data_IF_010859943141
#
_entry.id   IF_010859943141
#
_cell.length_a   1.000
_cell.length_b   1.000
_cell.length_c   1.000
_cell.angle_alpha   90.00
_cell.angle_beta   90.00
_cell.angle_gamma   90.00
#
_symmetry.space_group_name_H-M   'P 1'
#
loop_
_entity.id
_entity.type
_entity.pdbx_description
1 polymer ?
#
# COMPACT_ATOMS: atom_id res chain seq x y z
N UNK A 1 45.17 -38.65 -11.98
CA UNK A 1 44.44 -37.59 -11.29
C UNK A 1 43.08 -37.13 -12.72
N UNK A 2 43.27 -37.34 -14.22
CA UNK A 2 42.13 -37.10 -14.85
C UNK A 2 40.46 -38.14 -14.56
N UNK A 3 40.92 -39.52 -14.17
CA UNK A 3 39.60 -39.98 -13.92
C UNK A 3 38.93 -39.96 -12.76
N UNK A 4 39.58 -39.30 -11.53
CA UNK A 4 39.21 -38.63 -10.38
C UNK A 4 38.78 -37.71 -10.76
N UNK A 5 38.88 -36.36 -11.47
CA UNK A 5 38.44 -35.82 -11.79
C UNK A 5 36.84 -36.06 -12.19
N UNK A 6 36.64 -36.61 -13.70
CA UNK A 6 35.88 -37.00 -14.23
C UNK A 6 34.81 -37.58 -13.38
N UNK A 7 34.88 -38.47 -11.97
CA UNK A 7 33.91 -39.04 -11.27
C UNK A 7 33.63 -37.99 -10.39
N UNK A 8 34.78 -37.31 -10.33
CA UNK A 8 34.09 -35.83 -9.28
C UNK A 8 33.17 -34.99 -9.76
N UNK A 9 33.31 -34.94 -11.14
CA UNK A 9 31.98 -33.67 -12.10
C UNK A 9 31.26 -34.63 -12.06
N UNK A 10 31.30 -35.84 -12.67
CA UNK A 10 29.97 -36.48 -12.49
C UNK A 10 28.81 -36.40 -11.17
N UNK A 11 29.70 -37.18 -10.26
CA UNK A 11 29.30 -36.59 -8.92
C UNK A 11 28.48 -35.51 -8.41
N UNK A 12 29.09 -34.81 -8.74
CA UNK A 12 28.34 -32.92 -8.70
C UNK A 12 27.50 -32.96 -9.72
N UNK A 13 27.33 -33.83 -10.80
CA UNK A 13 26.04 -33.50 -11.65
C UNK A 13 25.09 -34.12 -11.21
N UNK A 14 25.26 -35.40 -10.24
CA UNK A 14 23.97 -36.21 -10.53
C UNK A 14 23.65 -35.59 -8.96
N UNK A 15 24.54 -34.98 -7.90
CA UNK A 15 23.72 -34.26 -6.63
C UNK A 15 23.19 -33.26 -7.52
N UNK A 16 23.60 -32.30 -8.35
CA UNK A 16 23.19 -31.65 -8.62
C UNK A 16 21.52 -31.86 -9.54
N UNK A 17 21.13 -32.94 -10.26
CA UNK A 17 20.28 -33.08 -10.84
C UNK A 17 19.54 -33.90 -10.27
N UNK A 18 19.56 -34.90 -8.62
CA UNK A 18 19.35 -35.15 -7.69
C UNK A 18 18.34 -34.02 -7.00
N UNK A 19 19.05 -33.20 -6.72
CA UNK A 19 18.33 -31.96 -5.79
C UNK A 19 17.36 -31.96 -6.54
N UNK A 20 17.31 -30.92 -7.77
CA UNK A 20 16.58 -30.04 -9.15
C UNK A 20 15.35 -31.10 -8.94
N UNK A 21 15.75 -32.85 -9.47
CA UNK A 21 14.45 -33.43 -9.18
C UNK A 21 13.56 -33.45 -7.66
N UNK A 22 14.40 -33.00 -7.18
CA UNK A 22 13.27 -33.30 -5.63
C UNK A 22 12.84 -31.92 -5.03
N UNK A 23 13.77 -31.03 -5.35
CA UNK A 23 12.82 -29.32 -5.52
C UNK A 23 11.53 -29.57 -6.75
N UNK A 24 11.53 -29.79 -7.21
CA UNK A 24 10.18 -29.57 -8.52
C UNK A 24 9.68 -30.62 -8.63
N UNK A 25 9.62 -31.65 -7.59
CA UNK A 25 8.68 -32.84 -7.36
C UNK A 25 7.65 -32.37 -6.57
N UNK A 26 6.82 -33.54 -6.74
CA UNK A 26 5.29 -33.24 -5.25
C UNK A 26 5.60 -33.20 -4.06
N UNK A 27 6.87 -34.32 -3.79
CA UNK A 27 7.29 -33.90 -2.24
C UNK A 27 8.53 -33.03 -1.56
N UNK A 28 9.05 -32.43 -2.80
CA UNK A 28 9.52 -30.32 -2.33
C UNK A 28 8.85 -29.86 -2.33
N UNK A 29 7.70 -29.39 -3.29
CA UNK A 29 6.83 -28.67 -3.10
C UNK A 29 5.76 -29.09 -2.07
N UNK A 30 5.40 -29.96 -1.08
CA UNK A 30 5.01 -29.85 0.06
C UNK A 30 6.09 -29.38 1.00
N UNK A 31 7.23 -30.18 0.98
CA UNK A 31 8.08 -29.35 1.75
C UNK A 31 8.60 -27.94 2.08
N UNK A 32 8.68 -27.47 1.02
CA UNK A 32 8.60 -25.85 0.53
C UNK A 32 7.01 -25.00 1.55
N UNK A 33 5.84 -25.98 1.12
CA UNK A 33 4.41 -25.18 1.68
C UNK A 33 4.35 -25.48 3.10
N UNK A 34 4.67 -26.56 3.19
CA UNK A 34 5.12 -27.09 4.95
C UNK A 34 5.94 -26.00 5.70
N UNK A 35 7.09 -25.59 4.92
CA UNK A 35 8.17 -24.53 5.28
C UNK A 35 7.54 -22.93 5.66
N UNK A 36 6.81 -22.64 4.72
CA UNK A 36 6.06 -21.52 4.04
C UNK A 36 5.51 -21.49 5.62
N UNK A 37 3.95 -22.33 5.69
CA UNK A 37 3.27 -22.31 6.23
C UNK A 37 4.08 -22.06 7.69
N UNK A 38 4.67 -23.00 8.43
CA UNK A 38 5.81 -22.93 9.57
C UNK A 38 6.10 -21.19 10.00
N UNK A 39 6.75 -20.77 8.69
CA UNK A 39 7.16 -19.97 9.17
C UNK A 39 6.47 -18.62 8.92
N UNK A 40 5.07 -18.56 8.93
CA UNK A 40 4.32 -17.47 8.73
C UNK A 40 3.40 -18.03 10.35
N UNK A 41 3.02 -18.87 10.31
CA UNK A 41 2.47 -19.25 11.59
C UNK A 41 3.22 -19.04 12.93
N UNK A 42 3.61 -17.97 13.21
CA UNK A 42 4.09 -17.22 14.36
C UNK A 42 3.43 -17.80 16.03
N UNK A 43 3.20 -18.34 17.05
CA UNK A 43 2.28 -18.22 17.85
C UNK A 43 2.21 -17.03 18.16
N UNK A 44 3.00 -16.22 18.52
CA UNK A 44 2.54 -14.33 18.51
C UNK A 44 2.38 -13.66 17.67
N UNK A 45 1.82 -14.19 16.51
CA UNK A 45 1.10 -13.21 15.62
C UNK A 45 -0.59 -13.81 15.56
N UNK A 46 -1.03 -14.43 16.22
CA UNK A 46 -2.32 -15.20 16.10
C UNK A 46 -2.81 -15.51 14.60
N UNK A 47 -1.73 -15.95 13.24
CA UNK A 47 -2.06 -15.92 12.46
C UNK A 47 -2.23 -17.38 11.61
N UNK A 48 -3.04 -17.86 11.28
CA UNK A 48 -3.46 -19.47 11.28
C UNK A 48 -3.56 -19.47 9.66
N UNK A 49 -2.01 -19.49 8.67
CA UNK A 49 -1.77 -19.47 7.61
C UNK A 49 -1.81 -20.64 7.18
N UNK A 50 -2.37 -21.04 6.26
CA UNK A 50 -2.45 -22.59 5.35
C UNK A 50 -1.99 -22.50 4.00
N UNK A 51 -1.64 -23.40 3.14
CA UNK A 51 -1.15 -23.45 1.98
C UNK A 51 -1.83 -24.72 1.55
N UNK A 52 -3.27 -23.77 0.83
CA UNK A 52 -4.13 -24.77 -0.01
C UNK A 52 -3.75 -25.71 -1.28
N UNK A 53 -2.76 -24.79 -2.21
CA UNK A 53 -1.84 -25.32 -3.01
C UNK A 53 -0.39 -24.91 -3.23
N UNK A 54 0.53 -25.30 -3.60
CA UNK A 54 1.86 -24.96 -3.88
C UNK A 54 2.56 -25.98 -5.34
N UNK A 55 2.16 -25.65 -6.12
CA UNK A 55 3.31 -26.51 -6.96
C UNK A 55 4.09 -25.39 -7.92
N UNK A 56 5.34 -25.20 -7.85
CA UNK A 56 6.50 -24.83 -8.42
C UNK A 56 7.32 -25.63 -9.68
N UNK A 57 7.00 -25.46 -10.63
CA UNK A 57 7.65 -26.05 -12.00
C UNK A 57 8.65 -25.00 -12.42
N UNK A 58 9.85 -26.05 -13.09
CA UNK A 58 10.77 -24.98 -14.33
C UNK A 58 10.54 -23.60 -14.56
N UNK A 59 9.67 -23.80 -15.33
CA UNK A 59 8.89 -23.01 -15.78
C UNK A 59 7.36 -22.31 -15.57
N UNK A 60 6.72 -22.57 -14.48
CA UNK A 60 5.43 -22.12 -13.83
C UNK A 60 5.78 -21.81 -12.24
N UNK A 61 4.63 -21.28 -11.55
CA UNK A 61 4.35 -21.22 -10.28
C UNK A 61 2.77 -21.53 -9.92
N UNK A 62 1.92 -22.35 -8.73
CA UNK A 62 0.81 -21.89 -8.85
C UNK A 62 1.15 -22.29 -7.38
N UNK A 63 0.27 -21.03 -6.68
CA UNK A 63 0.29 -20.93 -5.19
C UNK A 63 -1.19 -20.07 -4.73
N UNK A 64 -1.59 -20.98 -3.96
CA UNK A 64 -2.82 -20.88 -2.99
C UNK A 64 -2.63 -21.34 -1.77
N UNK A 65 -3.19 -19.69 -1.27
CA UNK A 65 -2.95 -20.05 0.41
C UNK A 65 -4.37 -19.08 1.25
N UNK A 66 -4.40 -19.70 2.31
CA UNK A 66 -5.93 -19.30 3.01
C UNK A 66 -5.97 -18.62 4.19
N UNK A 67 -5.57 -17.59 4.94
CA UNK A 67 -5.45 -17.16 6.60
C UNK A 67 -6.74 -16.19 7.03
N UNK A 68 -6.49 -17.05 8.22
CA UNK A 68 -7.64 -16.98 9.34
C UNK A 68 -9.10 -17.52 8.70
N UNK A 69 -9.23 -18.79 7.48
CA UNK A 69 -10.28 -19.23 6.99
C UNK A 69 -10.70 -18.26 5.76
N UNK A 70 -11.14 -16.89 6.43
CA UNK A 70 -11.74 -15.91 5.40
C UNK A 70 -10.96 -14.91 3.98
N UNK A 71 -9.47 -15.32 4.36
CA UNK A 71 -8.52 -14.27 3.89
C UNK A 71 -7.51 -15.24 2.58
N UNK A 72 -7.60 -14.79 1.20
CA UNK A 72 -7.15 -15.89 0.46
C UNK A 72 -5.99 -15.09 -0.64
N UNK A 73 -4.93 -15.84 -0.57
CA UNK A 73 -3.90 -14.99 -1.41
C UNK A 73 -3.67 -16.44 -3.10
N UNK A 74 -3.83 -15.97 -3.84
CA UNK A 74 -3.49 -17.00 -5.11
C UNK A 74 -2.26 -15.93 -5.90
N UNK A 75 -1.46 -16.79 -6.47
CA UNK A 75 -0.22 -16.32 -7.48
C UNK A 75 -0.05 -17.42 -8.36
N UNK A 76 -0.33 -16.99 -9.38
CA UNK A 76 -0.05 -18.06 -10.25
C UNK A 76 0.51 -17.27 -11.68
N UNK A 77 1.78 -18.52 -12.62
CA UNK A 77 1.93 -17.79 -14.10
C UNK A 77 3.54 -18.65 -13.96
N UNK A 78 3.74 -17.82 -14.64
CA UNK A 78 5.52 -18.19 -15.60
C UNK A 78 6.21 -17.61 -14.67
N UNK A 79 7.49 -18.23 -15.36
CA UNK A 79 8.85 -18.28 -14.60
C UNK A 79 9.94 -18.71 -15.17
N UNK A 80 11.17 -18.00 -14.97
CA UNK A 80 12.30 -18.65 -15.94
C UNK A 80 13.51 -18.46 -14.64
N UNK A 81 13.67 -19.77 -14.09
CA UNK A 81 14.83 -19.73 -12.76
C UNK A 81 16.31 -19.27 -13.75
N UNK A 82 16.32 -19.76 -14.83
CA UNK A 82 18.04 -19.84 -15.24
C UNK A 82 17.84 -18.40 -15.90
N UNK A 83 16.41 -17.68 -16.62
CA UNK A 83 16.63 -16.21 -16.41
C UNK A 83 16.55 -15.31 -15.77
N UNK A 84 16.30 -16.63 -14.56
CA UNK A 84 15.46 -15.24 -13.33
C UNK A 84 14.37 -14.07 -13.49
N UNK A 85 13.70 -14.36 -14.18
CA UNK A 85 12.41 -13.49 -14.55
C UNK A 85 11.24 -14.04 -14.04
N UNK A 86 9.98 -13.36 -14.12
CA UNK A 86 8.86 -13.54 -13.49
C UNK A 86 7.86 -13.27 -14.13
N UNK A 87 6.50 -13.76 -14.80
CA UNK A 87 5.13 -13.26 -15.03
C UNK A 87 4.29 -13.90 -14.26
N UNK A 88 4.30 -13.24 -12.84
CA UNK A 88 2.87 -13.79 -12.55
C UNK A 88 1.54 -13.18 -12.01
N UNK A 89 0.36 -13.31 -12.04
CA UNK A 89 -0.47 -13.23 -11.51
C UNK A 89 -0.67 -13.38 -10.15
N UNK A 90 -1.26 -12.29 -9.70
CA UNK A 90 -2.00 -12.71 -8.38
C UNK A 90 -3.21 -12.09 -7.94
N UNK A 91 -4.19 -12.52 -7.30
CA UNK A 91 -5.32 -12.03 -6.56
C UNK A 91 -5.36 -12.49 -4.90
N UNK A 92 -5.48 -11.01 -4.37
CA UNK A 92 -5.54 -11.09 -2.76
C UNK A 92 -6.42 -10.75 -1.91
N UNK A 93 -7.50 -11.40 -0.99
CA UNK A 93 -8.34 -10.69 -0.44
C UNK A 93 -8.19 -10.82 0.68
N UNK A 94 -8.25 -9.89 1.60
CA UNK A 94 -7.71 -10.00 3.21
C UNK A 94 -8.93 -9.16 3.85
N UNK A 95 -9.64 -10.05 4.48
CA UNK A 95 -11.03 -9.65 5.16
C UNK A 95 -10.79 -9.01 6.09
N UNK A 96 -9.18 -9.06 6.91
CA UNK A 96 -9.43 -7.99 8.17
C UNK A 96 -7.54 -7.81 8.48
N UNK A 97 -6.86 -6.26 8.08
CA UNK A 97 -5.46 -6.33 7.46
C UNK A 97 -5.18 -6.12 9.03
N UNK A 98 -5.46 -6.08 9.88
CA UNK A 98 -4.81 -6.20 11.38
C UNK A 98 -4.41 -7.28 11.90
N UNK A 99 -4.75 -8.39 11.19
CA UNK A 99 -3.45 -9.46 11.27
C UNK A 99 -2.50 -9.70 10.78
N UNK A 100 -2.08 -8.70 9.89
CA UNK A 100 -0.74 -8.50 9.26
C UNK A 100 -0.20 -7.10 9.69
N UNK A 101 -0.48 -6.37 10.84
CA UNK A 101 0.06 -5.27 11.99
C UNK A 101 1.46 -5.87 12.22
N UNK A 102 2.18 -6.78 12.76
CA UNK A 102 3.29 -7.58 13.30
C UNK A 102 4.12 -7.84 12.53
N UNK A 103 3.81 -8.20 11.24
CA UNK A 103 4.29 -8.23 9.89
C UNK A 103 4.52 -7.11 8.99
N UNK A 104 4.08 -5.81 9.02
CA UNK A 104 4.22 -5.23 8.38
C UNK A 104 4.95 -3.39 9.15
N UNK A 105 4.30 -3.64 10.12
CA UNK A 105 5.06 -2.77 11.34
C UNK A 105 3.95 -1.26 11.52
N UNK A 106 2.78 -1.60 10.67
CA UNK A 106 1.79 -0.99 10.61
C UNK A 106 0.51 -1.21 11.07
N UNK A 107 -0.17 0.11 11.40
CA UNK A 107 -1.52 -0.53 12.08
C UNK A 107 -2.75 -0.26 11.19
N UNK A 108 -2.51 -1.16 10.42
CA UNK A 108 -4.14 -1.14 9.39
C UNK A 108 -4.72 -2.13 9.89
N UNK A 109 -6.70 -1.76 9.41
CA UNK A 109 -7.56 -2.60 9.36
C UNK A 109 -8.46 -2.24 8.77
N UNK A 110 -9.14 -2.95 8.22
CA UNK A 110 -10.36 -2.99 6.90
C UNK A 110 -10.13 -4.02 6.22
N UNK A 111 -10.91 -4.16 5.47
CA UNK A 111 -10.28 -4.86 4.25
C UNK A 111 -9.76 -4.69 3.28
N UNK A 112 -9.14 -5.51 1.97
CA UNK A 112 -8.44 -5.39 0.87
C UNK A 112 -8.85 -6.22 0.50
N UNK A 113 -8.68 -5.83 -1.20
CA UNK A 113 -9.22 -6.86 -2.50
C UNK A 113 -8.31 -6.12 -3.10
N UNK A 114 -7.30 -7.04 -3.62
CA UNK A 114 -5.94 -6.20 -4.78
C UNK A 114 -6.04 -7.53 -5.99
N UNK A 115 -6.02 -7.14 -6.81
CA UNK A 115 -5.07 -8.01 -7.82
C UNK A 115 -4.47 -7.42 -9.08
N UNK A 116 -3.86 -8.02 -10.04
CA UNK A 116 -2.82 -7.83 -10.56
C UNK A 116 -1.31 -8.64 -11.54
N UNK A 117 -0.75 -7.98 -11.88
CA UNK A 117 0.29 -8.46 -12.56
C UNK A 117 1.82 -8.53 -11.95
N UNK A 118 2.79 -8.93 -11.17
CA UNK A 118 4.06 -9.37 -11.30
C UNK A 118 5.57 -9.65 -11.91
N UNK A 119 5.23 -8.33 -12.88
CA UNK A 119 6.47 -8.66 -14.11
C UNK A 119 8.03 -8.65 -14.06
N UNK A 120 8.99 -9.22 -14.13
CA UNK A 120 10.18 -8.91 -13.97
C UNK A 120 11.19 -9.90 -13.89
N UNK A 121 12.44 -8.93 -13.65
CA UNK A 121 13.44 -10.09 -12.75
C UNK A 121 13.85 -9.36 -11.63
N UNK A 122 15.16 -10.08 -10.86
CA UNK A 122 15.71 -9.22 -9.59
C UNK A 122 16.20 -8.20 -9.96
N UNK A 123 16.80 -7.48 -10.71
CA UNK A 123 17.30 -6.25 -10.83
C UNK A 123 15.67 -5.03 -11.44
N UNK A 124 15.04 -5.51 -12.07
CA UNK A 124 13.99 -4.68 -12.49
C UNK A 124 12.75 -5.81 -12.68
N UNK A 125 11.77 -5.04 -11.68
CA UNK A 125 10.42 -5.59 -11.79
C UNK A 125 9.33 -4.28 -11.84
N UNK A 126 7.97 -4.50 -12.30
CA UNK A 126 6.71 -4.13 -12.59
C UNK A 126 5.66 -4.88 -11.49
N UNK A 127 4.66 -4.29 -10.39
CA UNK A 127 3.57 -4.17 -10.19
C UNK A 127 2.52 -3.68 -10.30
N UNK A 128 1.54 -4.07 -11.20
CA UNK A 128 0.78 -3.42 -11.99
C UNK A 128 -0.65 -4.04 -11.23
N UNK A 129 -1.77 -3.13 -10.90
CA UNK A 129 -3.11 -3.87 -10.45
C UNK A 129 -4.10 -2.82 -9.79
N UNK A 130 -5.38 -3.27 -9.61
CA UNK A 130 -6.44 -2.92 -9.22
C UNK A 130 -6.65 -3.06 -7.46
N UNK A 131 -7.26 -2.11 -7.02
CA UNK A 131 -7.64 -2.40 -5.86
C UNK A 131 -8.78 -1.81 -5.38
N UNK A 132 -9.50 -2.21 -4.50
CA UNK A 132 -11.02 -1.80 -4.20
C UNK A 132 -10.80 -0.59 -2.49
N UNK A 133 -8.87 -0.53 -2.50
CA UNK A 133 -8.95 0.27 -0.90
C UNK A 133 -9.91 1.42 -0.40
N UNK A 134 -10.36 1.22 0.30
CA UNK A 134 -11.32 2.00 1.25
C UNK A 134 -12.58 2.59 -0.03
N UNK A 135 -13.15 1.31 -0.28
CA UNK A 135 -14.23 1.40 -1.76
C UNK A 135 -14.10 2.42 -2.59
N UNK A 136 -12.51 2.17 -3.16
CA UNK A 136 -12.17 3.37 -4.10
C UNK A 136 -12.19 2.50 -5.57
N UNK A 137 -11.61 2.80 -6.87
CA UNK A 137 -11.13 2.33 -7.90
C UNK A 137 -9.84 3.31 -7.77
N UNK A 138 -8.94 1.98 -7.18
CA UNK A 138 -7.94 1.91 -7.06
C UNK A 138 -7.06 1.20 -8.28
N UNK A 139 -5.89 1.89 -8.72
CA UNK A 139 -5.09 1.73 -10.06
C UNK A 139 -3.41 2.01 -9.21
N UNK A 140 -2.79 1.37 -9.57
CA UNK A 140 -1.58 1.22 -9.26
C UNK A 140 -0.59 0.45 -10.30
N UNK A 141 1.05 1.67 -10.28
CA UNK A 141 1.45 0.80 -11.61
C UNK A 141 3.05 1.12 -10.30
N UNK A 142 3.80 0.05 -9.93
CA UNK A 142 5.22 0.62 -8.62
C UNK A 142 6.49 -0.51 -9.85
N UNK A 143 7.18 0.22 -9.81
CA UNK A 143 8.49 -0.18 -10.64
C UNK A 143 9.30 -0.65 -9.22
N UNK A 144 9.77 -1.43 -9.55
CA UNK A 144 10.85 -2.05 -8.28
C UNK A 144 12.22 -1.99 -9.01
N UNK A 145 13.67 -1.60 -8.12
CA UNK A 145 14.86 -2.18 -8.19
C UNK A 145 15.52 -2.65 -7.72
N UNK A 146 16.37 -3.45 -7.63
CA UNK A 146 16.77 -4.30 -6.34
C UNK A 146 15.89 -4.83 -5.44
N UNK A 147 14.30 -4.96 -5.79
CA UNK A 147 13.75 -5.90 -4.70
C UNK A 147 13.31 -4.06 -3.76
N UNK A 148 13.23 -2.66 -4.59
CA UNK A 148 13.15 -1.58 -3.80
C UNK A 148 12.38 -0.76 -4.94
N UNK A 149 11.30 -0.13 -4.50
CA UNK A 149 10.22 0.59 -4.70
C UNK A 149 11.38 1.82 -5.59
N UNK A 150 10.73 2.59 -6.43
CA UNK A 150 11.82 3.48 -7.13
C UNK A 150 10.52 4.52 -7.57
N UNK A 151 9.67 3.70 -8.68
CA UNK A 151 8.67 4.87 -9.25
C UNK A 151 7.06 4.16 -8.59
N UNK A 152 6.57 4.86 -8.34
CA UNK A 152 4.83 4.85 -7.99
C UNK A 152 3.78 5.21 -9.08
N UNK A 153 2.89 4.92 -9.84
CA UNK A 153 2.01 5.55 -10.20
C UNK A 153 0.62 5.07 -9.29
N UNK A 154 -0.36 5.94 -8.98
CA UNK A 154 -1.18 6.08 -8.24
C UNK A 154 -2.25 6.37 -8.76
N UNK A 155 -3.47 6.14 -9.33
CA UNK A 155 -4.90 6.45 -9.36
C UNK A 155 -5.64 6.01 -8.10
N UNK A 156 -6.36 6.51 -7.74
CA UNK A 156 -7.76 6.36 -6.68
C UNK A 156 -8.45 7.26 -6.95
N UNK A 157 -9.49 6.40 -7.05
CA UNK A 157 -11.12 7.27 -7.56
C UNK A 157 -11.87 7.40 -6.36
N UNK A 158 -12.69 8.49 -6.14
CA UNK A 158 -14.10 8.07 -5.29
C UNK A 158 -13.74 7.31 -3.72
N UNK A 159 -12.37 7.33 -3.33
CA UNK A 159 -12.17 6.59 -1.79
C UNK A 159 -13.19 7.20 -1.18
N UNK A 160 -14.22 6.66 -0.34
CA UNK A 160 -14.72 7.25 1.10
C UNK A 160 -13.38 7.48 1.95
N UNK A 161 -13.15 8.91 2.32
CA UNK A 161 -12.20 9.13 3.51
C UNK A 161 -12.72 8.25 5.02
N UNK A 162 -13.95 8.71 4.79
CA UNK A 162 -13.75 7.42 6.44
C UNK A 162 -13.31 6.31 6.49
N UNK A 163 -13.49 5.24 5.58
CA UNK A 163 -13.23 4.17 5.37
C UNK A 163 -12.01 3.90 5.04
N UNK A 164 -10.69 4.95 4.19
CA UNK A 164 -9.31 5.61 4.15
C UNK A 164 -8.93 5.41 5.73
N UNK A 165 -9.91 6.17 6.41
CA UNK A 165 -9.06 6.54 8.21
C UNK A 165 -9.17 5.81 8.60
N UNK A 166 -10.46 4.68 8.98
CA UNK A 166 -10.84 3.38 9.05
C UNK A 166 -9.07 2.17 8.97
N UNK A 167 -9.09 1.78 7.69
CA UNK A 167 -7.88 1.57 7.03
C UNK A 167 -6.47 1.74 7.63
N UNK A 168 -6.44 3.28 8.20
CA UNK A 168 -5.22 3.57 8.77
C UNK A 168 -5.05 3.35 10.32
N UNK A 169 -6.43 3.15 10.47
CA UNK A 169 -6.72 3.16 12.20
C UNK A 169 -6.70 4.74 12.79
N UNK A 170 -7.33 5.23 12.25
CA UNK A 170 -7.41 6.82 12.46
C UNK A 170 -9.07 6.95 12.91
N UNK A 171 -8.90 7.66 13.92
CA UNK A 171 -10.44 8.15 13.99
C UNK A 171 -11.31 8.99 13.01
N UNK A 172 -12.50 8.47 12.40
CA UNK A 172 -13.16 9.58 11.55
C UNK A 172 -13.76 10.96 11.96
N UNK A 173 -12.54 11.68 11.14
CA UNK A 173 -12.28 12.86 11.18
C UNK A 173 -13.10 13.55 10.21
N UNK A 174 -13.44 13.30 9.36
CA UNK A 174 -13.77 13.72 7.76
C UNK A 174 -14.64 12.71 7.06
N UNK A 175 -15.97 12.63 6.68
CA UNK A 175 -16.40 11.83 5.55
C UNK A 175 -16.40 12.99 4.31
N UNK A 176 -16.61 12.09 3.00
CA UNK A 176 -16.60 12.49 2.03
C UNK A 176 -15.98 11.56 0.60
N UNK A 177 -15.59 12.29 -0.54
CA UNK A 177 -15.27 11.51 -1.58
C UNK A 177 -13.41 11.82 -1.46
N UNK A 178 -12.81 10.63 -1.79
CA UNK A 178 -11.35 11.18 -1.90
C UNK A 178 -10.93 10.71 -3.51
N UNK A 179 -10.25 11.77 -4.18
CA UNK A 179 -9.48 11.34 -5.48
C UNK A 179 -8.23 11.75 -5.11
N UNK A 180 -7.65 10.86 -5.57
CA UNK A 180 -5.55 11.16 -5.82
C UNK A 180 -5.07 10.31 -6.58
N UNK A 181 -4.09 11.34 -7.36
CA UNK A 181 -3.10 11.10 -8.46
C UNK A 181 -1.61 11.31 -8.04
N UNK A 182 -0.33 10.10 -8.13
CA UNK A 182 0.20 10.37 -7.47
C UNK A 182 1.08 9.74 -8.77
N UNK A 183 2.38 10.62 -9.05
CA UNK A 183 2.99 10.01 -9.85
C UNK A 183 5.10 10.55 -9.16
N UNK A 184 5.10 9.83 -8.48
CA UNK A 184 6.55 9.68 -7.64
C UNK A 184 7.41 8.71 -8.40
N UNK A 185 8.90 9.30 -8.54
CA UNK A 185 9.74 8.99 -9.16
C UNK A 185 10.89 8.84 -8.25
N UNK A 186 12.22 8.09 -8.92
CA UNK A 186 13.39 8.01 -7.69
C UNK A 186 13.18 8.05 -6.39
N UNK A 187 12.39 7.16 -5.79
CA UNK A 187 12.68 6.78 -4.47
C UNK A 187 13.53 6.48 -3.99
N UNK A 188 14.45 7.02 -3.17
CA UNK A 188 15.89 6.99 -2.67
C UNK A 188 15.97 7.50 -1.28
N UNK A 189 16.11 6.79 -0.31
CA UNK A 189 16.63 7.28 1.03
C UNK A 189 16.00 8.91 1.44
N UNK A 190 14.62 8.95 1.65
CA UNK A 190 13.46 10.09 1.96
C UNK A 190 13.87 10.76 0.47
N UNK A 191 14.56 10.62 -0.67
CA UNK A 191 14.64 11.51 -1.69
C UNK A 191 13.33 11.16 -2.46
N UNK A 192 12.45 12.45 -3.34
CA UNK A 192 11.36 11.63 -3.90
C UNK A 192 11.03 12.48 -4.81
N UNK A 193 10.75 12.47 -5.90
CA UNK A 193 10.68 13.28 -7.20
C UNK A 193 9.25 12.93 -7.98
N UNK A 194 9.02 14.27 -8.16
CA UNK A 194 7.24 13.76 -8.78
C UNK A 194 5.73 15.13 -7.96
N UNK A 195 4.60 14.54 -8.47
CA UNK A 195 3.52 15.05 -8.15
C UNK A 195 2.38 14.01 -7.35
N UNK A 196 1.58 15.32 -6.73
CA UNK A 196 0.49 14.29 -6.17
C UNK A 196 -0.83 15.32 -5.95
N UNK A 197 -1.83 15.19 -6.96
CA UNK A 197 -3.09 15.72 -6.58
C UNK A 197 -3.91 15.21 -6.03
N UNK A 198 -5.04 15.09 -5.14
CA UNK A 198 -5.67 14.98 -4.54
C UNK A 198 -6.82 16.03 -4.46
N UNK A 199 -8.11 15.43 -4.78
CA UNK A 199 -9.38 16.57 -4.37
C UNK A 199 -10.50 15.66 -3.55
N UNK A 200 -10.53 16.70 -2.85
CA UNK A 200 -11.66 16.26 -1.64
C UNK A 200 -13.40 16.93 -2.38
N UNK A 201 -14.24 16.00 -1.77
CA UNK A 201 -15.88 16.23 -2.71
C UNK A 201 -16.38 15.73 -1.50
N UNK A 202 -17.56 16.81 -1.49
CA UNK A 202 -18.56 15.91 -0.34
C UNK A 202 -18.16 15.85 0.98
N UNK A 203 -17.28 16.66 1.00
CA UNK A 203 -16.59 16.63 2.74
C UNK A 203 -17.85 17.44 3.57
N UNK A 204 -17.66 15.88 5.18
CA UNK A 204 -18.32 16.94 5.83
C UNK A 204 -17.44 16.32 7.08
N UNK A 205 -17.37 17.60 7.92
CA UNK A 205 -16.42 17.01 9.60
C UNK A 205 -16.93 16.31 10.19
N UNK A 206 -16.79 15.48 10.85
CA UNK A 206 -17.64 14.88 12.29
C UNK A 206 -17.30 15.78 13.63
N UNK A 207 -17.96 16.49 13.89
CA UNK A 207 -17.85 17.29 14.79
C UNK A 207 -18.00 16.83 16.33
N UNK A 208 -18.59 15.21 16.65
CA UNK A 208 -18.71 14.76 17.68
C UNK A 208 -17.24 14.33 18.02
N UNK A 209 -16.34 13.93 16.93
CA UNK A 209 -15.04 12.96 16.92
C UNK A 209 -13.91 14.85 17.00
N UNK A 210 -14.09 15.41 16.34
CA UNK A 210 -13.51 16.48 16.68
C UNK A 210 -13.48 17.37 18.06
N UNK A 211 -14.50 17.11 18.45
CA UNK A 211 -14.74 18.06 19.25
C UNK A 211 -14.50 17.66 20.74
N UNK A 212 -14.40 16.00 20.91
CA UNK A 212 -13.83 15.43 21.77
C UNK A 212 -12.07 15.20 21.58
N UNK A 213 -11.87 14.67 20.32
CA UNK A 213 -10.29 14.70 20.37
C UNK A 213 -9.58 16.14 20.42
N UNK A 214 -10.00 17.18 19.60
CA UNK A 214 -9.21 18.51 20.23
C UNK A 214 -9.74 19.25 20.94
N UNK A 215 -11.11 18.92 22.32
CA UNK A 215 -11.62 19.75 22.97
C UNK A 215 -12.09 21.04 22.16
N UNK A 216 -12.89 20.90 21.40
CA UNK A 216 -13.34 22.07 20.42
C UNK A 216 -14.99 22.18 20.78
N UNK A 217 -16.03 22.69 20.64
CA UNK A 217 -17.14 23.23 20.49
C UNK A 217 -18.46 23.65 19.72
N UNK A 218 -17.94 22.74 18.34
CA UNK A 218 -18.68 22.74 17.33
C UNK A 218 -19.96 22.18 16.94
N UNK A 219 -21.02 23.23 16.99
CA UNK A 219 -22.08 22.96 17.28
C UNK A 219 -22.91 22.80 15.78
N UNK A 220 -22.09 23.55 14.79
CA UNK A 220 -22.70 22.91 13.14
C UNK A 220 -21.97 22.33 12.47
N UNK A 221 -22.82 22.01 10.93
CA UNK A 221 -21.91 20.82 10.33
C UNK A 221 -21.23 21.69 9.66
N UNK A 222 -19.68 21.56 9.30
CA UNK A 222 -18.90 21.48 8.16
C UNK A 222 -18.63 20.96 7.20
N UNK A 223 -19.09 21.84 6.16
CA UNK A 223 -19.04 21.08 4.58
C UNK A 223 -17.20 21.38 4.44
N UNK A 224 -16.71 20.50 3.52
CA UNK A 224 -15.40 20.94 3.21
C UNK A 224 -15.26 19.76 1.94
N UNK A 225 -14.71 21.17 0.77
CA UNK A 225 -14.74 20.76 -0.60
C UNK A 225 -13.14 21.28 -1.11
N UNK A 226 -12.26 20.67 -1.99
CA UNK A 226 -11.19 20.95 -2.59
C UNK A 226 -10.35 20.35 -2.71
N UNK A 227 -8.76 20.95 -3.30
CA UNK A 227 -7.65 20.44 -3.87
C UNK A 227 -6.36 20.53 -2.95
N UNK A 228 -5.63 19.69 -3.28
CA UNK A 228 -4.47 19.66 -2.83
C UNK A 228 -3.36 19.04 -3.87
N UNK A 229 -2.38 19.67 -3.66
CA UNK A 229 -1.43 19.64 -4.82
C UNK A 229 0.08 19.93 -4.38
N UNK A 230 0.64 18.66 -4.29
CA UNK A 230 2.09 18.53 -3.26
C UNK A 230 3.09 18.26 -4.61
N UNK A 231 4.25 18.91 -4.64
CA UNK A 231 5.33 18.63 -5.67
C UNK A 231 6.66 18.31 -4.79
N UNK A 232 7.26 17.12 -5.09
CA UNK A 232 8.09 16.68 -4.34
C UNK A 232 9.60 16.87 -5.27
N UNK A 233 10.56 17.13 -4.59
CA UNK A 233 11.76 17.66 -5.13
C UNK A 233 12.76 17.18 -4.24
N UNK A 234 13.41 15.87 -4.45
CA UNK A 234 14.36 15.34 -3.34
C UNK A 234 13.79 15.44 -1.97
N UNK A 235 14.58 16.09 -0.96
CA UNK A 235 13.82 16.05 0.03
C UNK A 235 12.84 17.08 0.63
N UNK A 236 12.10 17.53 -0.25
CA UNK A 236 11.21 18.50 0.11
C UNK A 236 10.62 18.62 -0.85
N UNK A 237 9.35 18.78 0.06
CA UNK A 237 7.40 18.76 -1.05
C UNK A 237 7.91 20.52 -0.71
N UNK A 238 6.69 20.98 -1.24
CA UNK A 238 6.29 22.00 -1.61
C UNK A 238 4.68 22.09 -2.07
N UNK A 239 3.57 21.91 -1.00
CA UNK A 239 2.30 21.98 -1.08
C UNK A 239 1.53 23.24 -1.14
N UNK A 240 0.40 22.94 -1.93
CA UNK A 240 -0.64 23.74 -2.40
C UNK A 240 -2.00 23.59 -2.14
N UNK A 241 -2.90 24.07 -1.34
CA UNK A 241 -3.96 23.48 -0.58
C UNK A 241 -5.01 24.51 -0.96
N UNK A 242 -6.03 24.02 -1.61
CA UNK A 242 -7.55 25.25 -1.45
C UNK A 242 -8.76 24.28 -1.16
N UNK A 243 -8.85 24.72 0.44
CA UNK A 243 -10.27 24.43 1.08
C UNK A 243 -11.50 25.47 1.02
N UNK A 244 -12.95 24.76 0.24
CA UNK A 244 -13.72 25.65 0.35
C UNK A 244 -14.59 25.02 1.78
N UNK A 245 -14.90 25.49 2.28
CA UNK A 245 -15.66 25.31 3.98
C UNK A 245 -16.79 25.97 3.85
N UNK A 246 -17.88 25.59 4.41
CA UNK A 246 -19.42 26.55 4.89
C UNK A 246 -19.24 27.75 5.81
N UNK A 247 -18.04 27.46 6.18
CA UNK A 247 -17.97 28.84 7.03
C UNK A 247 -16.84 30.09 6.40
N UNK A 248 -15.91 29.68 5.48
CA UNK A 248 -14.58 30.33 4.88
C UNK A 248 -13.79 29.33 3.77
N UNK A 249 -12.92 29.98 3.12
CA UNK A 249 -12.08 29.26 2.46
C UNK A 249 -10.60 29.41 3.14
N UNK A 250 -10.10 28.20 3.35
CA UNK A 250 -8.54 28.11 3.71
C UNK A 250 -7.77 28.03 2.32
N UNK A 251 -6.62 28.86 1.92
CA UNK A 251 -5.86 28.52 1.08
C UNK A 251 -4.52 28.57 1.62
N UNK A 252 -3.79 27.63 1.38
CA UNK A 252 -2.74 27.50 1.52
C UNK A 252 -1.91 27.61 0.40
N UNK A 253 -1.21 28.75 -0.14
CA UNK A 253 -0.46 29.37 -1.46
C UNK A 253 0.92 28.60 -1.57
N UNK A 254 1.88 28.42 -0.71
CA UNK A 254 2.89 27.58 -0.29
C UNK A 254 2.94 27.17 1.27
N UNK A 255 3.18 26.28 1.21
CA UNK A 255 3.59 24.96 2.10
C UNK A 255 4.69 24.43 1.72
N UNK A 256 6.36 24.86 2.33
CA UNK A 256 7.31 24.12 2.48
C UNK A 256 7.44 23.02 3.58
N UNK A 257 7.42 21.64 3.42
CA UNK A 257 8.02 20.67 3.94
C UNK A 257 9.38 20.21 3.85
N UNK A 258 10.17 20.01 5.02
CA UNK A 258 11.86 19.41 4.72
C UNK A 258 11.41 18.14 5.55
N UNK A 259 11.41 17.12 4.39
CA UNK A 259 11.27 15.56 4.69
C UNK A 259 12.32 15.14 5.56
N UNK A 260 13.44 15.70 5.83
CA UNK A 260 14.62 15.11 6.53
C UNK A 260 14.06 15.74 8.13
N UNK A 261 13.91 16.87 8.30
CA UNK A 261 14.00 17.14 9.25
C UNK A 261 12.85 17.81 10.24
N UNK A 262 11.54 17.18 9.53
CA UNK A 262 10.54 16.92 9.77
C UNK A 262 9.93 18.66 9.95
N UNK A 263 10.07 19.85 9.27
CA UNK A 263 9.99 21.32 9.23
C UNK A 263 9.20 21.35 8.17
N UNK A 264 7.97 22.34 8.21
CA UNK A 264 7.02 22.39 7.68
C UNK A 264 6.68 24.33 8.05
N UNK A 265 6.86 25.06 6.95
CA UNK A 265 6.81 26.38 6.92
C UNK A 265 5.43 26.30 5.73
N UNK A 266 4.62 27.34 6.20
CA UNK A 266 3.40 27.72 5.62
C UNK A 266 3.21 29.09 5.84
N UNK A 267 2.29 29.29 4.46
CA UNK A 267 1.84 31.06 4.24
C UNK A 267 0.55 30.52 4.18
N UNK A 268 -0.41 31.33 4.58
CA UNK A 268 -2.01 30.99 5.02
C UNK A 268 -2.88 31.62 4.85
N UNK A 269 -3.99 31.94 4.40
CA UNK A 269 -5.08 32.74 4.52
C UNK A 269 -5.86 32.10 4.54
N UNK A 270 -7.30 32.38 5.82
CA UNK A 270 -8.04 31.71 5.86
C UNK A 270 -9.24 33.78 5.42
N UNK A 271 -10.30 33.28 4.54
CA UNK A 271 -11.88 33.87 4.41
C UNK A 271 -13.26 33.45 4.84
N UNK A 272 -13.82 34.59 6.03
CA UNK A 272 -14.86 34.12 6.46
C UNK A 272 -15.19 34.61 5.07
N UNK A 273 -16.12 34.03 5.12
CA UNK A 273 -17.76 34.88 4.32
C UNK A 273 -18.83 34.91 4.75
N UNK A 274 -19.10 34.52 6.19
CA UNK A 274 -20.18 34.33 6.91
C UNK A 274 -19.68 34.30 8.09
N UNK A 275 -20.29 35.61 8.80
CA UNK A 275 -19.48 35.83 10.53
C UNK A 275 -20.53 34.96 11.58
N UNK A 276 -22.46 35.10 10.85
CA UNK A 276 -23.11 34.45 11.69
C UNK A 276 -23.07 33.10 11.29
N UNK A 277 -22.44 32.36 10.57
CA UNK A 277 -22.67 31.16 10.29
C UNK A 277 -21.12 30.25 11.01
N UNK A 278 -20.16 31.35 11.09
CA UNK A 278 -18.73 31.20 11.74
C UNK A 278 -19.06 31.01 13.75
N UNK A 279 -20.09 32.05 14.16
CA UNK A 279 -20.71 32.16 15.34
C UNK A 279 -21.31 31.23 15.70
N UNK A 280 -21.81 30.69 14.91
CA UNK A 280 -23.01 29.38 15.12
C UNK A 280 -22.14 27.70 15.37
N UNK A 281 -21.18 28.32 14.01
CA UNK A 281 -19.92 26.82 14.28
C UNK A 281 -19.79 26.64 15.32
N UNK A 282 -19.18 27.93 16.15
CA UNK A 282 -18.17 28.12 17.43
C UNK A 282 -19.24 28.13 18.86
N UNK A 283 -20.52 27.95 18.70
CA UNK A 283 -21.12 27.65 19.60
C UNK A 283 -21.11 28.45 20.59
N UNK A 284 -20.52 29.89 20.34
CA UNK A 284 -20.98 31.85 20.75
C UNK A 284 -21.67 32.21 20.54
N UNK A 285 -22.69 32.84 20.97
CA UNK A 285 -23.93 33.60 21.07
C UNK A 285 -23.64 35.07 20.92
#
# INVERSE_FOLDING_TARGET
MKKLFLWLTLLIVFIAVLAYSIVFSKFGNELIASYIENKVNNPQQNIKFKVTNFRLRVDSLDFNAVINENSNISVNGALSIWNRWVDLKYDIKITDLSILNNLINQNLKSELFTNGVFKGDYQSAIIQGFSNIANSETKYNLVLKDFKIKDILLELKNAKIDELLNFMNKPHYLNGDLTINANIRNIDNNNLDGKLIANISKGQLENDVINKEFNQTFSSKINIDGDIEASFLGKNAEIKTQLLTSIGNLILEKTLVDLEKDRVVSDYKFEVKNLQKLESVLGRK
#
